data_IF_403237912983
#
_entry.id   IF_403237912983
#
_cell.length_a   1.000
_cell.length_b   1.000
_cell.length_c   1.000
_cell.angle_alpha   90.00
_cell.angle_beta   90.00
_cell.angle_gamma   90.00
#
_symmetry.space_group_name_H-M   'P 1'
#
loop_
_entity.id
_entity.type
_entity.pdbx_description
1 polymer ?
#
# COMPACT_ATOMS: atom_id res chain seq x y z
N UNK A 1 -2.18 34.61 -23.06
CA UNK A 1 -3.00 34.17 -22.44
C UNK A 1 -2.05 33.74 -20.60
N UNK A 2 -2.75 34.44 -19.70
CA UNK A 2 -2.12 34.38 -18.44
C UNK A 2 -2.77 33.22 -17.62
N UNK A 3 -2.38 31.79 -17.45
CA UNK A 3 -2.88 30.71 -16.95
C UNK A 3 -1.89 31.12 -15.76
N UNK A 4 -1.04 31.45 -15.37
CA UNK A 4 0.26 31.89 -13.85
C UNK A 4 -0.74 31.93 -12.74
N UNK A 5 -1.54 30.81 -11.85
CA UNK A 5 -2.25 31.63 -11.06
C UNK A 5 -3.80 30.83 -10.79
N UNK A 6 -4.14 29.65 -11.62
CA UNK A 6 -5.05 29.11 -11.13
C UNK A 6 -4.81 27.83 -10.13
N UNK A 7 -5.52 28.42 -8.98
CA UNK A 7 -5.83 27.22 -8.09
C UNK A 7 -6.81 26.45 -7.91
N UNK A 8 -6.78 24.99 -7.91
CA UNK A 8 -7.59 24.04 -6.97
C UNK A 8 -7.84 23.83 -6.04
N UNK A 9 -8.84 24.71 -5.39
CA UNK A 9 -9.05 24.12 -3.58
C UNK A 9 -9.62 23.03 -3.74
N UNK A 10 -9.37 21.86 -2.73
CA UNK A 10 -10.09 20.62 -3.25
C UNK A 10 -11.64 20.62 -2.37
N UNK A 11 -12.16 20.25 -2.63
CA UNK A 11 -13.35 20.19 -2.58
C UNK A 11 -14.05 19.78 -1.23
N UNK A 12 -15.25 21.02 -0.60
CA UNK A 12 -15.74 20.20 0.82
C UNK A 12 -16.98 19.61 0.54
N UNK A 13 -16.92 19.04 1.92
CA UNK A 13 -18.07 17.67 1.97
C UNK A 13 -19.44 18.31 1.38
N UNK A 14 -19.86 19.37 1.29
CA UNK A 14 -21.22 19.35 0.44
C UNK A 14 -20.84 19.88 -0.83
N UNK A 15 -20.04 20.45 -1.81
CA UNK A 15 -19.57 20.38 -2.70
C UNK A 15 -19.52 19.27 -3.27
N UNK A 16 -19.03 18.22 -2.43
CA UNK A 16 -18.72 16.68 -2.53
C UNK A 16 -20.02 15.85 -2.82
N UNK A 17 -20.89 16.15 -2.07
CA UNK A 17 -22.03 15.75 -1.68
C UNK A 17 -23.14 16.32 -3.38
N UNK A 18 -23.04 17.68 -3.55
CA UNK A 18 -23.50 18.38 -4.76
C UNK A 18 -23.04 17.62 -6.10
N UNK A 19 -21.94 17.11 -6.31
CA UNK A 19 -21.15 16.50 -7.32
C UNK A 19 -21.93 15.08 -7.20
N UNK A 20 -22.15 14.41 -6.27
CA UNK A 20 -22.13 13.10 -6.04
C UNK A 20 -23.68 12.83 -6.66
N UNK A 21 -24.73 13.39 -6.35
CA UNK A 21 -26.07 13.56 -6.95
C UNK A 21 -26.20 13.72 -7.72
N UNK A 22 -25.97 14.57 -8.32
CA UNK A 22 -26.01 15.22 -9.57
C UNK A 22 -25.52 13.88 -10.59
N UNK A 23 -24.50 13.06 -9.99
CA UNK A 23 -23.95 11.97 -11.06
C UNK A 23 -24.87 10.70 -10.65
N UNK A 24 -25.47 10.77 -9.44
CA UNK A 24 -26.23 9.52 -9.24
C UNK A 24 -27.56 9.98 -10.02
N UNK A 25 -27.91 10.59 -9.71
CA UNK A 25 -29.30 9.99 -10.39
C UNK A 25 -29.74 10.33 -11.88
N UNK A 26 -27.89 10.29 -12.65
CA UNK A 26 -28.17 9.82 -13.86
C UNK A 26 -27.69 8.28 -14.23
N UNK A 27 -26.88 7.73 -12.82
CA UNK A 27 -26.30 6.66 -13.48
C UNK A 27 -27.23 5.06 -12.42
N UNK A 28 -27.81 5.99 -11.02
CA UNK A 28 -28.88 4.68 -10.97
C UNK A 28 -30.03 5.04 -10.16
N UNK A 29 -30.63 3.54 -10.52
CA UNK A 29 -31.87 3.69 -10.77
C UNK A 29 -32.95 4.28 -8.92
N UNK A 30 -34.03 4.33 -9.32
CA UNK A 30 -34.95 4.96 -7.80
C UNK A 30 -34.33 3.78 -6.99
N UNK A 31 -33.95 4.58 -5.59
CA UNK A 31 -34.23 3.40 -4.44
C UNK A 31 -32.69 2.53 -4.49
N UNK A 32 -31.43 2.60 -5.57
CA UNK A 32 -30.90 2.09 -5.59
C UNK A 32 -29.87 2.39 -4.50
N UNK A 33 -29.67 3.67 -3.82
CA UNK A 33 -28.80 3.68 -3.22
C UNK A 33 -29.89 4.47 -1.17
N UNK A 34 -29.30 4.08 -0.85
CA UNK A 34 -29.65 4.58 1.11
C UNK A 34 -29.39 6.04 1.26
N UNK A 35 -30.01 6.85 1.63
CA UNK A 35 -29.43 7.76 1.92
C UNK A 35 -28.19 8.28 2.82
N UNK A 36 -27.60 7.64 3.43
CA UNK A 36 -26.20 7.74 4.27
C UNK A 36 -25.13 7.48 3.07
N UNK A 37 -25.50 6.95 1.53
CA UNK A 37 -24.26 6.31 1.20
C UNK A 37 -23.78 7.90 0.72
N UNK A 38 -24.33 8.88 -0.11
CA UNK A 38 -23.80 10.19 -1.33
C UNK A 38 -22.91 10.65 0.19
N UNK A 39 -23.36 11.04 1.48
CA UNK A 39 -22.90 12.02 2.44
C UNK A 39 -21.55 11.26 2.99
N UNK A 40 -21.78 9.65 2.93
CA UNK A 40 -20.45 8.97 3.44
C UNK A 40 -19.45 9.06 2.73
N UNK A 41 -19.45 8.76 1.60
CA UNK A 41 -18.60 8.72 0.53
C UNK A 41 -17.70 10.59 0.23
N UNK A 42 -18.67 11.80 0.09
CA UNK A 42 -18.67 12.65 0.28
C UNK A 42 -17.56 13.09 1.58
N UNK A 43 -18.14 12.79 2.24
CA UNK A 43 -17.17 12.73 3.57
C UNK A 43 -15.73 11.94 3.81
N UNK A 44 -15.60 10.54 3.59
CA UNK A 44 -14.38 9.50 3.52
C UNK A 44 -13.69 10.61 2.25
N UNK A 45 -13.86 11.17 1.18
CA UNK A 45 -13.35 11.92 0.30
C UNK A 45 -12.71 13.28 0.70
N UNK A 46 -13.42 13.55 1.55
CA UNK A 46 -12.82 15.04 2.18
C UNK A 46 -12.26 15.26 3.33
N UNK A 47 -12.22 13.95 4.16
CA UNK A 47 -11.03 13.46 5.04
C UNK A 47 -9.74 13.14 4.94
N UNK A 48 -9.64 12.60 3.15
CA UNK A 48 -7.96 12.78 3.01
C UNK A 48 -7.55 13.82 2.15
N UNK A 49 -8.01 14.27 0.58
CA UNK A 49 -7.51 15.31 -0.24
C UNK A 49 -8.88 16.26 -0.78
N UNK A 50 -10.25 16.06 0.06
CA UNK A 50 -10.80 16.52 -1.15
C UNK A 50 -11.62 16.59 -2.48
N UNK A 51 -10.63 15.28 -2.75
CA UNK A 51 -10.78 14.50 -4.00
C UNK A 51 -12.29 14.07 -4.93
N UNK A 52 -12.64 14.81 -5.62
CA UNK A 52 -14.22 14.36 -6.20
C UNK A 52 -13.65 13.23 -7.40
N UNK A 53 -12.35 12.72 -7.75
CA UNK A 53 -12.46 11.41 -8.14
C UNK A 53 -12.27 10.65 -7.67
N UNK A 54 -11.72 10.53 -6.50
CA UNK A 54 -11.75 9.51 -5.01
C UNK A 54 -13.38 9.53 -5.00
N UNK A 55 -14.04 10.33 -4.48
CA UNK A 55 -15.21 10.08 -4.20
C UNK A 55 -16.45 9.41 -5.10
N UNK A 56 -16.08 9.63 -6.69
CA UNK A 56 -16.99 8.88 -7.56
C UNK A 56 -16.43 7.53 -7.83
N UNK A 57 -14.93 7.34 -7.67
CA UNK A 57 -14.33 6.06 -7.46
C UNK A 57 -15.39 4.84 -6.32
N UNK A 58 -15.04 5.68 -5.20
CA UNK A 58 -15.65 5.10 -4.11
C UNK A 58 -17.34 4.89 -4.27
N UNK A 59 -18.19 5.71 -4.52
CA UNK A 59 -19.69 5.44 -4.97
C UNK A 59 -19.58 4.69 -6.10
N UNK A 60 -18.88 4.44 -6.65
CA UNK A 60 -19.03 3.45 -8.02
C UNK A 60 -18.38 1.98 -7.93
N UNK A 61 -17.22 1.67 -6.84
CA UNK A 61 -16.92 0.95 -6.18
C UNK A 61 -18.00 0.11 -5.16
N UNK A 62 -18.41 0.89 -3.78
CA UNK A 62 -19.70 0.40 -3.67
C UNK A 62 -20.47 0.01 -3.98
N UNK A 63 -21.13 0.23 -5.38
CA UNK A 63 -22.60 -0.48 -6.30
C UNK A 63 -21.78 -1.22 -6.81
N UNK A 64 -20.61 -1.31 -7.22
CA UNK A 64 -20.03 -2.98 -7.73
C UNK A 64 -20.11 -3.97 -6.17
N UNK A 65 -19.54 -3.62 -5.69
CA UNK A 65 -19.62 -4.81 -4.23
C UNK A 65 -21.23 -4.74 -3.79
N UNK A 66 -21.73 -4.33 -3.86
CA UNK A 66 -23.56 -4.51 -3.48
C UNK A 66 -24.03 -5.10 -4.45
N UNK A 67 -23.42 -4.74 -5.67
CA UNK A 67 -24.36 -5.62 -7.22
C UNK A 67 -23.72 -7.20 -6.91
N UNK A 68 -22.66 -7.30 -6.96
CA UNK A 68 -21.87 -8.56 -6.30
C UNK A 68 -22.05 -9.32 -5.45
N UNK A 69 -22.63 -8.96 -4.58
CA UNK A 69 -22.91 -9.45 -3.44
C UNK A 69 -24.80 -9.48 -3.33
N UNK A 70 -24.91 -9.50 -4.60
CA UNK A 70 -26.81 -9.58 -4.50
C UNK A 70 -27.27 -8.30 -3.70
N UNK A 71 -26.87 -7.60 -3.03
CA UNK A 71 -28.19 -6.54 -2.19
C UNK A 71 -28.58 -5.07 -2.68
N UNK A 72 -29.78 -5.27 -2.75
CA UNK A 72 -30.44 -3.82 -3.04
C UNK A 72 -31.12 -3.58 -1.63
N UNK A 73 -30.93 -1.74 -1.08
CA UNK A 73 -30.17 -0.78 -1.72
C UNK A 73 -28.37 -1.26 -1.67
N UNK A 74 -27.84 -0.28 -2.12
CA UNK A 74 -26.39 0.13 -1.46
C UNK A 74 -26.36 0.71 0.08
N UNK A 75 -25.45 0.22 0.48
CA UNK A 75 -25.87 1.00 2.09
C UNK A 75 -24.26 1.17 2.45
N UNK A 76 -23.96 1.86 3.52
CA UNK A 76 -22.84 2.22 4.23
C UNK A 76 -21.66 1.32 4.61
N UNK A 77 -22.28 0.14 5.14
CA UNK A 77 -21.20 -1.23 4.61
C UNK A 77 -20.38 -1.58 3.49
N UNK A 78 -21.00 -1.06 2.24
CA UNK A 78 -20.23 -0.84 1.12
C UNK A 78 -19.46 -0.58 0.83
N UNK A 79 -19.70 0.91 1.01
CA UNK A 79 -18.91 2.35 0.97
C UNK A 79 -17.84 1.98 1.91
N UNK A 80 -17.69 1.40 3.25
CA UNK A 80 -16.56 1.35 3.96
C UNK A 80 -15.80 0.13 3.44
N UNK A 81 -16.23 -1.27 3.08
CA UNK A 81 -15.66 -2.07 2.58
C UNK A 81 -14.89 -1.63 1.02
N UNK A 82 -15.49 -0.89 0.19
CA UNK A 82 -14.86 -0.35 -0.78
C UNK A 82 -13.55 0.78 -0.40
N UNK A 83 -13.75 1.70 0.34
CA UNK A 83 -12.78 2.33 1.01
C UNK A 83 -11.96 1.79 1.20
N UNK A 84 -11.84 0.72 2.05
CA UNK A 84 -10.42 -0.45 2.75
C UNK A 84 -10.18 -0.81 1.68
N UNK A 85 -10.85 -1.50 0.33
CA UNK A 85 -10.05 -1.98 -0.83
C UNK A 85 -9.45 -1.45 -1.44
N UNK A 86 -10.07 -0.12 -1.98
CA UNK A 86 -9.53 0.70 -3.24
C UNK A 86 -7.77 1.39 -2.10
N UNK A 87 -8.06 1.52 -0.84
CA UNK A 87 -6.66 1.67 0.11
C UNK A 87 -5.81 0.88 -0.10
N UNK A 88 -5.99 -0.42 0.24
CA UNK A 88 -5.65 -1.87 -0.18
C UNK A 88 -4.65 -1.92 -1.53
N UNK A 89 -5.78 -1.13 -2.43
CA UNK A 89 -5.30 -1.92 -4.02
C UNK A 89 -4.07 -0.63 -4.33
N UNK A 90 -4.22 1.06 -3.77
CA UNK A 90 -3.07 1.75 -4.12
C UNK A 90 -2.03 1.13 -3.20
N UNK A 91 -2.04 1.01 -2.33
CA UNK A 91 -1.28 0.82 -1.34
C UNK A 91 -0.08 -0.23 -2.01
N UNK A 92 -0.78 -1.66 -2.48
CA UNK A 92 -0.16 -2.57 -3.42
C UNK A 92 0.53 -1.62 -4.77
N UNK A 93 -0.05 -1.12 -5.37
CA UNK A 93 0.46 -0.68 -6.83
C UNK A 93 1.45 0.35 -6.26
N UNK A 94 1.26 1.29 -5.40
CA UNK A 94 2.63 1.93 -4.74
C UNK A 94 4.02 0.48 -4.54
N UNK A 95 3.62 -0.13 -3.75
CA UNK A 95 4.65 -1.44 -3.54
C UNK A 95 5.27 -2.08 -5.72
N UNK A 96 4.33 -2.24 -6.09
CA UNK A 96 4.38 -2.89 -7.36
C UNK A 96 5.44 -1.84 -8.16
N UNK A 97 5.35 -0.47 -8.04
CA UNK A 97 6.02 0.78 -8.71
C UNK A 97 7.62 0.98 -8.33
N UNK A 98 7.75 0.33 -7.28
CA UNK A 98 9.16 0.08 -6.44
C UNK A 98 10.09 -0.22 -7.40
N UNK A 99 11.21 0.30 -7.59
CA UNK A 99 12.31 -0.40 -8.08
C UNK A 99 12.71 -1.55 -7.58
N UNK A 100 13.32 -2.41 -8.17
CA UNK A 100 13.82 -3.97 -8.42
C UNK A 100 14.62 -3.72 -6.74
N UNK A 101 15.40 -3.15 -6.78
CA UNK A 101 16.27 -2.91 -6.01
C UNK A 101 15.85 -2.69 -4.22
N UNK A 102 14.77 -1.30 -4.11
CA UNK A 102 14.35 -1.79 -2.99
C UNK A 102 12.98 -2.92 -2.71
N UNK A 103 12.10 -3.17 -4.12
CA UNK A 103 11.70 -4.29 -3.53
C UNK A 103 12.64 -5.58 -2.84
N UNK A 104 13.98 -5.85 -3.01
CA UNK A 104 14.46 -6.83 -2.97
C UNK A 104 14.87 -6.40 -0.98
N UNK A 105 14.72 -5.55 -1.01
CA UNK A 105 15.20 -4.68 0.34
C UNK A 105 13.81 -5.37 1.23
N UNK A 106 13.08 -4.95 0.20
CA UNK A 106 11.88 -5.07 1.14
C UNK A 106 11.41 -7.01 1.53
N UNK A 107 11.57 -7.35 0.76
CA UNK A 107 11.50 -9.12 0.40
C UNK A 107 12.49 -9.25 1.83
N UNK A 108 13.98 -9.35 1.75
CA UNK A 108 14.82 -9.66 2.73
C UNK A 108 14.16 -9.33 3.93
N UNK A 109 14.07 -8.46 4.34
CA UNK A 109 12.84 -8.43 5.74
C UNK A 109 11.85 -9.07 6.15
N UNK A 110 11.13 -9.39 4.95
CA UNK A 110 9.51 -10.53 5.29
C UNK A 110 10.64 -12.09 5.35
N UNK A 111 11.57 -11.82 4.38
CA UNK A 111 11.71 -13.67 4.57
C UNK A 111 12.96 -13.88 5.63
N UNK A 112 13.62 -12.84 6.21
CA UNK A 112 14.23 -12.93 7.36
C UNK A 112 13.19 -13.06 8.77
N UNK A 113 11.84 -12.08 8.21
CA UNK A 113 10.48 -12.62 9.24
C UNK A 113 9.88 -13.82 9.73
N UNK A 114 9.69 -14.48 8.28
CA UNK A 114 9.61 -16.13 8.41
C UNK A 114 10.23 -16.70 8.69
N UNK A 115 11.83 -16.56 8.76
CA UNK A 115 12.99 -17.46 9.01
C UNK A 115 13.15 -17.54 10.69
N UNK A 116 13.38 -16.60 11.18
CA UNK A 116 13.70 -16.01 12.49
C UNK A 116 12.40 -15.93 13.11
N UNK A 117 10.93 -16.00 12.78
CA UNK A 117 9.81 -15.37 14.06
C UNK A 117 9.79 -14.22 14.34
N UNK A 118 10.41 -13.80 13.93
CA UNK A 118 10.94 -12.08 14.63
C UNK A 118 10.35 -11.32 13.51
N UNK A 119 10.04 -10.02 14.43
CA UNK A 119 9.42 -8.40 13.30
C UNK A 119 10.39 -7.51 13.77
N UNK A 120 11.50 -7.86 14.15
CA UNK A 120 12.54 -6.85 14.43
C UNK A 120 14.05 -7.34 14.13
N UNK A 121 14.80 -6.75 13.01
CA UNK A 121 15.69 -6.84 12.50
C UNK A 121 17.21 -6.16 12.41
N UNK A 122 18.41 -6.05 13.05
CA UNK A 122 19.48 -5.47 12.71
C UNK A 122 19.59 -4.68 11.10
N UNK A 123 19.83 -3.13 10.21
CA UNK A 123 20.65 -3.61 9.40
C UNK A 123 21.66 -4.50 8.90
N UNK A 124 22.72 -5.15 9.91
CA UNK A 124 23.24 -6.00 8.99
C UNK A 124 22.93 -7.45 8.61
N UNK A 125 21.59 -8.03 9.77
CA UNK A 125 21.11 -8.88 9.44
C UNK A 125 20.15 -8.55 8.49
N UNK A 126 19.44 -7.27 7.79
CA UNK A 126 18.35 -6.98 6.27
C UNK A 126 19.35 -6.87 5.40
N UNK A 127 20.93 -6.66 5.36
CA UNK A 127 21.70 -6.26 4.34
C UNK A 127 22.56 -7.67 3.93
N UNK A 128 23.00 -8.53 4.96
CA UNK A 128 23.34 -9.53 4.89
C UNK A 128 22.27 -10.82 3.42
N UNK A 129 21.45 -10.41 4.10
CA UNK A 129 19.91 -11.55 3.29
C UNK A 129 19.43 -10.74 2.05
N UNK A 130 19.52 -9.59 1.82
CA UNK A 130 19.34 -8.82 0.64
C UNK A 130 20.65 -8.89 -0.54
N UNK A 131 21.84 -9.11 0.52
CA UNK A 131 23.22 -9.32 -0.74
C UNK A 131 23.12 -11.20 -1.18
N UNK A 132 22.35 -12.04 -0.09
CA UNK A 132 22.12 -13.54 -0.61
C UNK A 132 20.90 -13.06 -1.82
N UNK A 133 19.90 -12.69 -1.54
CA UNK A 133 18.94 -12.45 -2.45
C UNK A 133 19.15 -12.09 -3.94
N UNK A 134 20.31 -10.97 -3.99
CA UNK A 134 20.55 -10.29 -4.83
C UNK A 134 21.13 -10.85 -5.99
N UNK A 135 22.31 -11.88 -5.27
CA UNK A 135 23.00 -13.55 -5.85
C UNK A 135 22.03 -14.45 -6.50
N UNK A 136 21.50 -14.62 -5.61
CA UNK A 136 20.12 -15.53 -6.53
C UNK A 136 19.32 -14.86 -7.49
N UNK A 137 19.28 -14.03 -7.84
CA UNK A 137 18.80 -13.29 -8.61
C UNK A 137 19.84 -12.67 -9.80
N UNK A 138 21.19 -13.26 -9.80
CA UNK A 138 22.04 -12.61 -10.86
C UNK A 138 22.52 -10.85 -10.38
N UNK A 139 22.01 -10.70 -9.91
CA UNK A 139 22.06 -9.02 -9.70
C UNK A 139 22.76 -8.42 -8.44
N UNK A 140 23.77 -7.73 -9.20
CA UNK A 140 24.69 -6.55 -7.96
C UNK A 140 24.35 -6.29 -7.30
N UNK A 141 24.61 -6.55 -5.76
CA UNK A 141 24.50 -5.87 -5.00
C UNK A 141 24.80 -4.31 -4.62
N UNK A 142 24.14 -3.78 -3.75
CA UNK A 142 24.56 -2.48 -3.86
C UNK A 142 25.28 -2.09 -2.49
N UNK A 143 25.84 -1.14 -2.77
CA UNK A 143 26.83 -0.98 -1.27
C UNK A 143 26.01 -0.53 0.09
N UNK A 144 26.22 -0.55 0.75
CA UNK A 144 25.89 -0.49 2.70
C UNK A 144 25.03 0.62 2.74
N UNK A 145 25.74 1.85 2.25
CA UNK A 145 25.45 2.88 2.30
C UNK A 145 23.86 3.20 1.68
N UNK A 146 24.31 2.95 0.31
CA UNK A 146 23.01 2.80 -1.08
C UNK A 146 21.97 1.80 -0.47
N UNK A 147 22.22 0.62 0.33
CA UNK A 147 21.10 0.13 0.52
C UNK A 147 20.72 0.52 2.02
N UNK A 148 21.24 1.34 2.97
CA UNK A 148 20.97 2.72 4.07
C UNK A 148 20.33 3.54 3.55
N UNK A 149 20.73 3.77 2.07
CA UNK A 149 19.69 5.51 1.58
C UNK A 149 18.20 4.64 1.42
N UNK A 150 18.42 3.78 1.16
CA UNK A 150 16.66 2.90 0.50
C UNK A 150 15.74 2.19 1.86
N UNK A 151 16.51 1.67 2.61
CA UNK A 151 15.99 1.69 4.28
C UNK A 151 15.50 3.20 4.60
N UNK A 152 16.12 4.24 4.41
CA UNK A 152 15.53 5.57 4.79
C UNK A 152 14.10 6.22 3.93
N UNK A 153 14.44 5.89 2.36
CA UNK A 153 13.49 5.91 1.88
C UNK A 153 12.37 4.81 1.69
N UNK A 154 12.39 3.80 1.95
CA UNK A 154 11.13 2.92 2.28
C UNK A 154 10.72 3.51 3.75
N UNK A 155 11.37 3.90 5.10
CA UNK A 155 10.42 4.01 5.77
C UNK A 155 9.92 5.46 5.65
N UNK A 156 10.46 6.90 4.79
CA UNK A 156 9.89 7.58 4.49
C UNK A 156 8.43 7.23 3.72
N UNK A 157 8.51 5.97 2.90
CA UNK A 157 7.10 5.34 2.20
C UNK A 157 6.28 4.70 3.03
N UNK A 158 6.28 5.07 4.35
CA UNK A 158 6.04 3.67 5.31
C UNK A 158 5.73 2.57 4.99
N UNK A 159 6.73 1.91 4.49
CA UNK A 159 6.67 0.51 3.75
C UNK A 159 7.23 -0.35 5.20
N UNK A 160 8.55 0.03 5.84
CA UNK A 160 9.06 -0.34 6.99
C UNK A 160 9.03 1.01 8.15
N UNK A 161 9.77 0.67 9.32
CA UNK A 161 10.26 1.57 10.19
C UNK A 161 11.46 0.86 10.37
N UNK A 162 12.23 2.38 10.89
CA UNK A 162 13.99 2.49 10.54
C UNK A 162 14.30 2.87 11.95
N UNK A 163 14.24 2.07 13.01
CA UNK A 163 14.45 2.84 14.45
C UNK A 163 16.41 3.26 14.64
N UNK A 164 16.68 3.88 14.73
CA UNK A 164 18.21 3.97 15.30
C UNK A 164 17.88 3.69 16.73
N UNK A 165 18.74 2.58 17.58
CA UNK A 165 18.98 2.05 18.33
C UNK A 165 20.48 2.11 19.00
N UNK A 166 20.95 2.75 20.29
CA UNK A 166 22.08 3.03 21.18
C UNK A 166 22.47 1.92 21.48
N UNK A 167 23.64 0.78 21.23
CA UNK A 167 24.29 -0.16 21.63
C UNK A 167 25.02 0.14 22.74
N UNK A 168 25.48 1.37 23.47
CA UNK A 168 26.01 1.67 24.37
C UNK A 168 27.36 1.89 23.49
N UNK A 169 28.44 1.51 24.31
CA UNK A 169 30.36 1.06 23.44
C UNK A 169 29.81 0.20 22.02
N UNK A 170 28.86 -0.31 21.84
CA UNK A 170 29.05 -1.26 20.61
C UNK A 170 28.31 -0.26 19.06
N UNK A 171 28.24 0.67 19.70
CA UNK A 171 27.84 2.08 18.51
C UNK A 171 26.27 2.01 18.61
N UNK A 172 25.52 2.51 17.57
CA UNK A 172 24.71 2.90 16.70
C UNK A 172 23.91 1.82 15.77
N UNK A 173 23.20 1.35 15.90
CA UNK A 173 22.86 0.53 14.65
C UNK A 173 20.99 0.60 14.58
N UNK A 174 20.56 0.54 13.63
CA UNK A 174 19.16 0.32 13.24
C UNK A 174 18.29 -0.91 13.25
N UNK A 175 17.16 -0.31 13.94
CA UNK A 175 16.85 -1.44 13.93
C UNK A 175 15.55 -1.53 13.07
N UNK A 176 14.79 -2.40 11.97
CA UNK A 176 13.98 -2.65 10.98
C UNK A 176 13.01 -3.49 11.35
N UNK A 177 11.83 -2.91 10.74
CA UNK A 177 10.58 -4.16 10.53
C UNK A 177 9.61 -3.54 9.82
N UNK A 178 8.85 -4.52 9.43
CA UNK A 178 7.84 -4.16 8.53
C UNK A 178 6.89 -3.40 9.31
N UNK A 179 6.02 -2.45 8.44
CA UNK A 179 5.39 -1.92 8.55
C UNK A 179 3.59 -2.05 7.86
N UNK A 180 3.96 -2.32 6.60
CA UNK A 180 2.93 -3.97 5.94
C UNK A 180 2.72 -5.33 6.55
N UNK A 181 1.92 -5.59 6.98
CA UNK A 181 1.98 -7.04 6.88
C UNK A 181 2.11 -8.23 5.97
N UNK A 182 2.65 -8.77 6.94
CA UNK A 182 3.43 -9.90 5.54
C UNK A 182 2.24 -10.70 4.67
N UNK A 183 1.16 -10.80 5.07
CA UNK A 183 0.29 -11.59 4.21
C UNK A 183 -0.22 -10.66 3.05
N UNK A 184 -0.13 -9.68 3.11
CA UNK A 184 0.12 -8.64 2.27
C UNK A 184 0.81 -7.85 1.23
N UNK A 185 2.38 -8.07 1.89
CA UNK A 185 3.26 -7.96 1.16
C UNK A 185 3.93 -8.94 -0.24
N UNK A 186 3.67 -10.19 0.56
CA UNK A 186 4.21 -11.11 0.22
C UNK A 186 3.55 -11.19 -1.56
N UNK A 187 1.89 -11.85 -1.38
CA UNK A 187 1.61 -11.26 -3.09
C UNK A 187 1.81 -10.72 -3.65
N UNK A 188 2.21 -9.58 -3.55
CA UNK A 188 2.53 -8.00 -3.97
C UNK A 188 3.53 -8.45 -4.60
N UNK A 189 4.68 -8.82 -3.62
CA UNK A 189 6.39 -8.67 -4.54
C UNK A 189 6.79 -10.21 -5.30
N UNK A 190 5.62 -11.38 -4.31
CA UNK A 190 5.69 -12.75 -5.99
C UNK A 190 5.31 -12.75 -6.83
N UNK A 191 4.27 -11.62 -7.05
CA UNK A 191 3.67 -11.39 -8.28
C UNK A 191 4.30 -10.63 -9.41
N UNK A 192 5.47 -9.97 -9.09
CA UNK A 192 6.08 -9.25 -9.75
C UNK A 192 7.22 -10.20 -10.86
N UNK A 193 6.87 -9.54 -11.98
CA UNK A 193 7.80 -10.43 -13.11
C UNK A 193 8.98 -10.43 -12.78
N UNK A 194 9.72 -9.02 -12.24
CA UNK A 194 11.12 -9.42 -12.22
C UNK A 194 11.50 -10.03 -10.72
N UNK A 195 10.46 -10.44 -10.02
CA UNK A 195 10.79 -11.19 -8.45
C UNK A 195 10.66 -12.51 -8.89
N UNK A 196 10.54 -12.93 -10.10
CA UNK A 196 9.59 -14.91 -10.31
C UNK A 196 10.51 -15.78 -9.67
N UNK A 197 12.28 -15.69 -9.60
CA UNK A 197 13.08 -16.41 -8.90
C UNK A 197 13.19 -16.58 -7.79
N UNK A 198 12.51 -15.46 -6.87
CA UNK A 198 12.06 -15.19 -5.63
C UNK A 198 11.01 -16.65 -4.75
N UNK A 199 10.37 -16.07 -5.79
CA UNK A 199 9.18 -17.39 -5.39
C UNK A 199 9.67 -18.79 -5.69
N UNK A 200 10.66 -19.28 -6.25
CA UNK A 200 11.36 -20.52 -6.72
C UNK A 200 12.02 -20.73 -4.81
N UNK A 201 12.83 -19.55 -4.40
CA UNK A 201 13.10 -19.46 -2.83
C UNK A 201 12.06 -19.99 -1.94
N UNK A 202 10.78 -19.25 -2.10
CA UNK A 202 10.15 -19.39 -1.04
C UNK A 202 9.33 -21.03 -0.71
N UNK A 203 9.68 -21.92 -1.91
CA UNK A 203 9.28 -23.25 -1.89
C UNK A 203 10.12 -23.45 -0.80
N UNK A 204 11.53 -23.17 -1.18
CA UNK A 204 12.31 -24.27 -0.08
C UNK A 204 12.57 -24.25 0.90
N UNK A 205 12.18 -22.73 1.35
CA UNK A 205 11.98 -22.56 3.24
C UNK A 205 11.07 -22.52 3.44
N UNK A 206 9.40 -23.05 2.72
CA UNK A 206 8.19 -23.62 3.41
C UNK A 206 8.53 -25.11 3.31
N UNK A 207 9.53 -25.93 2.64
CA UNK A 207 9.93 -27.29 2.90
C UNK A 207 10.27 -27.96 4.41
N UNK A 208 11.10 -26.41 4.87
CA UNK A 208 12.14 -26.92 5.37
C UNK A 208 11.43 -26.98 7.09
N UNK A 209 10.33 -26.72 7.16
CA UNK A 209 8.96 -26.59 8.42
C UNK A 209 8.54 -28.06 8.55
#
# INVERSE_FOLDING_TARGET
ASWKGLRFLPYTTEELKDILYERAERAFVEDALEESVIPLCAALANSGLGDAGYALELLLASAEIAEQSGAKPVRADHVRYASEHIAQSREAERIAALPVQQKLVLSAVLFLGRERRSSRFSSGEVYTRYCELCAQMDLNALTQRRFSDFIAELDMLEFLTAEVVSRGRYGRSKVISLRIPAEFLQPVLFGDAQLKALTAVEQRTSVAV
#
